data_IF_149885644659
#
_entry.id   IF_149885644659
#
_cell.length_a   1.000
_cell.length_b   1.000
_cell.length_c   1.000
_cell.angle_alpha   90.00
_cell.angle_beta   90.00
_cell.angle_gamma   90.00
#
_symmetry.space_group_name_H-M   'P 1'
#
loop_
_entity.id
_entity.type
_entity.pdbx_description
1 polymer ?
#
# COMPACT_ATOMS: atom_id res chain seq x y z
N UNK A 1 -8.83 1.88 13.41
CA UNK A 1 -8.51 1.21 12.35
C UNK A 1 -8.03 -0.17 13.10
N UNK A 2 -8.30 -1.09 12.65
CA UNK A 2 -7.87 -1.98 12.96
C UNK A 2 -7.12 -2.56 12.36
N UNK A 3 -5.76 -2.32 12.25
CA UNK A 3 -4.74 -2.79 10.92
C UNK A 3 -4.08 -4.12 11.25
N UNK A 4 -3.65 -5.27 10.14
CA UNK A 4 -3.75 -6.76 9.69
C UNK A 4 -2.09 -6.55 10.67
N UNK A 5 -1.54 -7.81 11.15
CA UNK A 5 -0.35 -8.12 11.75
C UNK A 5 0.55 -8.58 10.40
N UNK A 6 2.03 -8.46 10.55
CA UNK A 6 3.09 -8.50 9.71
C UNK A 6 3.76 -8.94 10.84
N UNK A 7 5.14 -9.93 10.14
CA UNK A 7 6.08 -9.87 10.52
C UNK A 7 7.22 -9.10 10.77
N UNK A 8 8.12 -8.81 11.68
CA UNK A 8 9.37 -7.85 11.47
C UNK A 8 10.35 -8.94 12.04
N UNK A 9 10.87 -9.82 11.43
CA UNK A 9 11.86 -10.73 11.96
C UNK A 9 11.00 -11.86 12.90
N UNK A 10 11.57 -12.22 14.10
CA UNK A 10 10.79 -12.91 15.06
C UNK A 10 9.50 -12.80 15.65
N UNK A 11 9.30 -11.04 15.42
CA UNK A 11 8.19 -10.28 16.25
C UNK A 11 7.13 -10.50 15.06
N UNK A 12 6.29 -10.06 15.85
CA UNK A 12 4.59 -9.40 14.96
C UNK A 12 4.92 -7.97 15.10
N UNK A 13 4.09 -7.64 13.74
CA UNK A 13 3.82 -5.67 13.98
C UNK A 13 2.50 -5.31 13.92
N UNK A 14 2.08 -4.32 13.71
CA UNK A 14 0.88 -3.80 13.27
C UNK A 14 1.63 -2.31 12.51
N UNK A 15 1.59 -1.83 11.35
CA UNK A 15 1.79 -0.43 10.91
C UNK A 15 0.95 0.41 10.20
N UNK A 16 1.92 1.42 10.29
CA UNK A 16 0.35 2.66 10.19
C UNK A 16 1.56 3.73 8.98
N UNK A 17 0.74 4.55 8.07
CA UNK A 17 1.19 5.60 7.44
C UNK A 17 0.34 7.37 8.34
N UNK A 18 0.83 7.90 8.92
CA UNK A 18 0.51 8.91 9.69
C UNK A 18 0.77 10.27 8.69
N UNK A 19 -0.41 11.27 8.22
CA UNK A 19 0.06 12.16 7.29
C UNK A 19 1.14 13.34 7.68
N UNK A 20 1.80 13.85 7.49
CA UNK A 20 2.59 14.82 7.82
C UNK A 20 2.73 15.77 6.71
N UNK A 21 3.44 16.99 7.08
CA UNK A 21 3.92 18.21 6.48
C UNK A 21 5.17 18.07 6.18
N UNK A 22 5.65 17.82 4.87
CA UNK A 22 6.72 17.93 4.09
C UNK A 22 7.79 18.42 4.58
N UNK A 23 9.39 18.37 4.48
CA UNK A 23 10.11 19.49 4.89
C UNK A 23 11.36 19.28 4.03
N UNK A 24 11.81 20.52 3.24
CA UNK A 24 12.65 20.77 2.25
C UNK A 24 13.88 20.33 2.37
N UNK A 25 15.12 20.18 1.85
CA UNK A 25 16.26 19.93 1.78
C UNK A 25 16.92 20.95 3.31
N UNK A 26 16.18 21.94 3.89
CA UNK A 26 16.91 23.12 4.97
C UNK A 26 15.51 22.25 6.37
N UNK A 27 15.05 21.08 6.20
CA UNK A 27 14.24 21.02 6.78
C UNK A 27 13.11 21.57 7.46
N UNK A 28 12.62 22.89 6.71
CA UNK A 28 11.35 24.03 6.82
C UNK A 28 10.29 23.31 5.64
N UNK A 29 8.89 23.19 6.30
CA UNK A 29 7.92 23.01 5.72
C UNK A 29 8.01 23.75 4.40
N UNK A 30 7.60 22.73 3.24
CA UNK A 30 7.35 22.81 2.04
C UNK A 30 5.77 23.32 1.92
N UNK A 31 5.37 24.51 1.38
CA UNK A 31 4.41 25.28 1.25
C UNK A 31 3.21 24.77 0.80
N UNK A 32 2.23 23.68 1.67
CA UNK A 32 1.12 23.17 1.04
C UNK A 32 -0.33 24.14 0.62
N UNK A 33 -0.26 24.91 -0.23
CA UNK A 33 -1.91 25.23 -0.81
C UNK A 33 -2.79 23.99 -0.45
N UNK A 34 -3.02 24.01 0.94
CA UNK A 34 -4.06 22.81 1.60
C UNK A 34 -5.75 23.38 0.60
N UNK A 35 -5.61 22.91 -0.41
CA UNK A 35 -7.17 23.14 -1.11
C UNK A 35 -8.50 22.84 -0.15
N UNK A 36 -8.97 23.74 0.39
CA UNK A 36 -10.13 23.22 1.02
C UNK A 36 -10.95 22.40 0.53
N UNK A 37 -11.34 21.51 1.66
CA UNK A 37 -12.55 20.74 1.50
C UNK A 37 -14.17 20.67 0.88
N UNK A 38 -14.09 22.07 0.38
CA UNK A 38 -15.29 22.73 0.08
C UNK A 38 -15.55 22.60 -1.48
N UNK A 39 -15.27 22.73 -2.14
CA UNK A 39 -15.00 22.76 -3.74
C UNK A 39 -15.18 21.11 -3.95
N UNK A 40 -16.07 20.82 -5.02
CA UNK A 40 -15.78 19.57 -5.34
C UNK A 40 -16.53 17.89 -4.63
N UNK A 41 -17.10 18.82 -3.18
CA UNK A 41 -17.72 17.31 -2.73
C UNK A 41 -19.01 16.88 -3.39
N UNK A 42 -19.67 17.03 -4.42
CA UNK A 42 -20.72 16.64 -5.14
C UNK A 42 -19.93 15.95 -6.49
N UNK A 43 -19.03 16.31 -6.68
CA UNK A 43 -18.16 15.81 -7.89
C UNK A 43 -18.50 13.99 -7.52
N UNK A 44 -18.11 13.46 -8.63
CA UNK A 44 -18.24 11.42 -8.43
C UNK A 44 -16.69 11.58 -8.51
N UNK A 45 -15.69 12.18 -8.62
CA UNK A 45 -14.59 11.82 -8.61
C UNK A 45 -13.56 12.89 -8.03
N UNK A 46 -14.49 13.39 -6.67
CA UNK A 46 -13.76 14.66 -6.40
C UNK A 46 -11.92 14.39 -5.36
N UNK A 47 -12.13 13.12 -5.04
CA UNK A 47 -11.20 12.15 -4.32
C UNK A 47 -9.75 12.37 -4.85
N UNK A 48 -10.30 11.89 -6.31
CA UNK A 48 -8.84 11.93 -7.68
C UNK A 48 -8.67 13.03 -7.82
N UNK A 49 -9.66 14.27 -8.17
CA UNK A 49 -8.82 15.20 -8.75
C UNK A 49 -8.46 15.71 -7.63
N UNK A 50 -8.49 15.85 -6.16
CA UNK A 50 -7.80 17.06 -5.21
C UNK A 50 -6.54 16.03 -5.17
N UNK A 51 -6.78 14.68 -5.12
CA UNK A 51 -5.34 13.98 -4.95
C UNK A 51 -4.06 14.69 -6.31
N UNK A 52 -4.86 14.68 -7.53
CA UNK A 52 -3.97 15.15 -8.70
C UNK A 52 -3.59 16.79 -8.31
N UNK A 53 -4.46 17.73 -8.03
CA UNK A 53 -4.34 19.15 -7.41
C UNK A 53 -3.04 19.00 -6.40
N UNK A 54 -3.51 17.91 -5.34
CA UNK A 54 -2.45 18.00 -4.54
C UNK A 54 -1.26 17.50 -5.11
N UNK A 55 -0.87 16.60 -5.97
CA UNK A 55 0.44 16.44 -6.04
C UNK A 55 1.05 17.09 -6.78
N UNK A 56 0.43 18.06 -8.06
CA UNK A 56 0.75 18.59 -8.91
C UNK A 56 1.29 20.04 -8.44
N UNK A 57 0.96 20.33 -7.20
CA UNK A 57 0.90 21.60 -6.27
C UNK A 57 2.04 21.16 -5.30
N UNK A 58 2.43 19.86 -4.87
CA UNK A 58 3.92 19.32 -3.80
C UNK A 58 3.78 18.55 -3.51
N UNK A 59 4.73 17.50 -2.89
CA UNK A 59 4.87 16.23 -2.69
C UNK A 59 3.76 15.71 -1.25
N UNK A 60 3.05 14.81 -1.06
CA UNK A 60 2.64 14.43 -0.09
C UNK A 60 3.84 13.46 1.52
N UNK A 61 3.79 13.67 2.31
CA UNK A 61 5.24 13.07 3.57
C UNK A 61 4.00 12.06 4.37
N UNK A 62 4.32 11.10 4.40
CA UNK A 62 3.89 10.03 5.84
C UNK A 62 4.85 9.65 6.66
N UNK A 63 4.88 9.54 7.90
CA UNK A 63 5.38 9.02 8.82
C UNK A 63 5.02 7.21 8.70
N UNK A 64 5.87 6.67 8.73
CA UNK A 64 5.81 5.07 8.71
C UNK A 64 6.18 4.90 10.17
N UNK A 65 4.63 4.00 10.87
CA UNK A 65 4.84 4.11 11.74
C UNK A 65 4.83 2.50 12.34
N UNK A 66 5.56 1.88 13.61
CA UNK A 66 5.46 0.33 13.67
C UNK A 66 4.96 0.04 15.30
N UNK A 67 3.83 -0.93 15.36
CA UNK A 67 3.51 -1.26 16.56
C UNK A 67 4.08 -2.26 17.12
N UNK A 68 4.84 -2.65 18.06
CA UNK A 68 5.21 -3.87 17.95
C UNK A 68 4.02 -5.01 18.64
N UNK A 69 4.14 -6.33 18.87
CA UNK A 69 3.31 -7.03 19.69
C UNK A 69 4.18 -7.24 21.23
N UNK A 70 3.85 -7.04 21.99
CA UNK A 70 4.14 -7.30 23.54
C UNK A 70 4.01 -8.52 23.98
N UNK A 71 4.82 -9.22 24.86
CA UNK A 71 4.20 -10.56 25.41
C UNK A 71 3.40 -10.42 26.31
N UNK A 72 2.25 -11.28 26.80
CA UNK A 72 1.36 -11.26 27.70
C UNK A 72 0.93 -10.00 27.79
N UNK A 73 0.07 -9.20 26.74
CA UNK A 73 -0.57 -8.37 26.52
C UNK A 73 -1.71 -8.90 25.35
N UNK A 74 -2.57 -8.38 25.84
CA UNK A 74 -3.87 -8.46 24.76
C UNK A 74 -3.91 -8.01 23.63
N UNK A 75 -2.87 -8.89 22.21
CA UNK A 75 -2.85 -8.04 21.16
C UNK A 75 -2.79 -9.45 20.48
N UNK A 76 -3.79 -10.02 20.05
CA UNK A 76 -3.99 -10.98 19.15
C UNK A 76 -3.78 -10.92 17.86
N UNK A 77 -2.92 -12.04 16.93
CA UNK A 77 -2.58 -11.51 15.98
C UNK A 77 -3.74 -12.33 14.63
N UNK A 78 -4.39 -13.45 15.51
CA UNK A 78 -5.66 -13.83 14.65
C UNK A 78 -7.00 -13.24 14.66
N UNK A 79 -7.01 -12.32 15.91
CA UNK A 79 -8.72 -12.33 16.01
C UNK A 79 -8.49 -10.44 15.58
N UNK A 80 -8.53 -9.64 14.67
CA UNK A 80 -8.91 -8.74 14.16
C UNK A 80 -9.89 -8.01 14.40
N UNK A 81 -10.69 -8.33 15.51
CA UNK A 81 -11.98 -7.31 16.02
C UNK A 81 -10.99 -6.80 17.23
N UNK A 82 -9.65 -7.34 17.70
CA UNK A 82 -8.91 -6.83 18.97
C UNK A 82 -8.14 -5.91 18.34
N UNK A 83 -7.85 -4.69 18.75
CA UNK A 83 -7.49 -3.26 18.72
C UNK A 83 -5.94 -3.58 19.40
N UNK A 84 -4.97 -3.50 19.01
CA UNK A 84 -3.74 -3.65 20.13
C UNK A 84 -4.20 -1.85 20.41
N UNK A 85 -3.71 -1.80 22.01
CA UNK A 85 -3.55 -0.80 22.90
C UNK A 85 -2.40 -0.27 22.67
N UNK A 86 -2.35 1.33 22.08
CA UNK A 86 -0.86 2.23 22.37
C UNK A 86 -0.58 2.23 23.58
N UNK A 87 -1.32 2.14 24.56
CA UNK A 87 -0.50 2.34 26.14
C UNK A 87 0.55 0.62 26.30
N UNK A 88 -0.16 0.21 25.79
CA UNK A 88 0.41 -1.24 25.96
C UNK A 88 1.81 -1.53 24.81
N UNK A 89 1.89 -0.59 23.64
CA UNK A 89 2.47 -0.44 22.81
C UNK A 89 2.22 0.35 21.55
N UNK A 90 2.74 1.98 22.10
CA UNK A 90 2.71 2.76 21.25
C UNK A 90 3.32 2.65 19.92
N UNK A 91 2.82 3.39 19.02
CA UNK A 91 3.10 3.48 17.47
C UNK A 91 4.47 3.75 17.62
N UNK A 92 5.44 3.20 16.58
CA UNK A 92 7.11 4.08 16.47
C UNK A 92 7.49 4.79 15.31
N UNK A 93 7.44 5.54 14.83
CA UNK A 93 8.19 6.48 13.69
C UNK A 93 9.56 5.23 13.60
N UNK A 94 9.62 4.17 12.23
CA UNK A 94 10.70 3.76 11.54
C UNK A 94 10.85 4.47 10.33
N UNK A 95 9.90 4.97 9.86
CA UNK A 95 10.99 5.13 8.46
C UNK A 95 9.86 6.32 8.04
N UNK A 96 9.98 7.41 6.65
CA UNK A 96 8.82 8.35 6.32
C UNK A 96 9.23 8.08 4.61
N UNK A 97 7.97 8.18 4.34
CA UNK A 97 7.39 7.74 3.04
C UNK A 97 6.79 9.27 2.32
N UNK A 98 7.78 9.51 1.46
CA UNK A 98 7.60 10.48 0.46
C UNK A 98 6.88 10.45 -0.78
N UNK A 99 5.84 10.51 -1.66
CA UNK A 99 5.34 11.13 -2.98
C UNK A 99 5.76 12.25 -3.45
N UNK A 100 7.27 12.41 -4.24
CA UNK A 100 7.05 13.77 -4.92
C UNK A 100 6.51 14.34 -5.58
N UNK A 101 6.39 15.36 -5.28
CA UNK A 101 5.93 16.03 -6.46
C UNK A 101 5.72 15.31 -8.15
N UNK A 102 4.55 15.53 -8.84
CA UNK A 102 4.11 15.06 -9.96
C UNK A 102 5.73 15.46 -11.41
N UNK A 103 6.12 17.11 -11.08
CA UNK A 103 7.10 17.28 -11.79
C UNK A 103 8.29 17.07 -11.55
N UNK A 104 8.47 16.61 -10.51
CA UNK A 104 9.48 15.54 -9.49
C UNK A 104 10.18 14.46 -9.84
N UNK A 105 9.21 13.79 -10.67
CA UNK A 105 9.00 12.26 -10.98
C UNK A 105 9.83 11.94 -12.18
N UNK A 106 10.80 11.22 -11.61
CA UNK A 106 12.03 10.88 -13.06
C UNK A 106 11.28 10.44 -14.16
N UNK A 107 11.22 11.29 -15.09
CA UNK A 107 10.92 10.15 -16.62
C UNK A 107 11.43 9.10 -16.48
N UNK A 108 11.10 7.87 -16.19
CA UNK A 108 11.32 6.61 -16.26
C UNK A 108 10.93 6.37 -17.80
N UNK A 109 11.83 6.08 -18.19
CA UNK A 109 11.76 5.69 -20.21
C UNK A 109 11.12 4.30 -20.56
N UNK A 110 9.78 3.99 -19.71
CA UNK A 110 9.12 3.06 -19.66
C UNK A 110 7.94 3.94 -19.63
N UNK A 111 6.95 3.75 -20.47
CA UNK A 111 5.46 4.15 -21.24
C UNK A 111 4.47 4.39 -20.07
N UNK A 112 4.93 3.68 -19.08
CA UNK A 112 4.24 3.10 -17.71
C UNK A 112 4.26 4.88 -16.98
N UNK A 113 4.56 5.92 -16.72
CA UNK A 113 4.62 6.96 -15.57
C UNK A 113 5.23 8.36 -16.53
N UNK A 114 3.42 8.62 -16.66
CA UNK A 114 3.58 10.07 -16.96
C UNK A 114 3.65 11.18 -16.38
N UNK A 115 4.24 12.19 -16.41
CA UNK A 115 4.57 13.36 -15.37
C UNK A 115 3.14 14.41 -15.18
N UNK A 116 1.83 13.28 -15.60
CA UNK A 116 0.70 14.05 -15.47
C UNK A 116 0.40 12.88 -14.11
N UNK A 117 -0.35 13.12 -13.01
CA UNK A 117 -1.11 11.85 -11.96
C UNK A 117 -2.64 11.55 -12.51
N UNK A 118 -3.27 11.98 -13.61
CA UNK A 118 -4.69 11.26 -13.65
C UNK A 118 -4.70 11.09 -15.44
N UNK A 119 -3.71 10.38 -16.51
CA UNK A 119 -3.74 10.28 -17.34
C UNK A 119 -4.84 9.00 -17.68
N UNK A 120 -4.77 8.32 -18.99
CA UNK A 120 -5.16 7.41 -19.20
C UNK A 120 -4.62 5.92 -19.70
N UNK A 121 -3.64 6.58 -19.88
CA UNK A 121 -2.18 5.49 -19.66
C UNK A 121 -1.90 5.13 -18.00
N UNK A 122 -1.91 6.19 -17.26
CA UNK A 122 -1.92 5.50 -16.05
C UNK A 122 -2.62 4.93 -15.22
N UNK A 123 -4.12 5.55 -15.61
CA UNK A 123 -5.22 4.50 -14.75
C UNK A 123 -5.25 2.64 -15.49
N UNK A 124 -4.88 3.01 -17.21
CA UNK A 124 -4.78 1.41 -17.09
C UNK A 124 -3.36 0.96 -16.77
N UNK A 125 -2.78 1.38 -16.28
CA UNK A 125 -1.32 1.26 -15.40
C UNK A 125 -1.93 0.33 -14.01
N UNK A 126 -2.87 1.33 -13.83
CA UNK A 126 -3.07 1.33 -11.69
C UNK A 126 -4.04 -0.29 -12.42
N UNK A 127 -5.06 -0.21 -13.02
CA UNK A 127 -6.05 -1.08 -13.16
C UNK A 127 -5.24 -2.57 -13.56
N UNK A 128 -4.30 -2.57 -13.76
CA UNK A 128 -3.51 -4.02 -14.11
C UNK A 128 -2.36 -4.45 -13.06
N UNK A 129 -2.25 -3.29 -12.05
CA UNK A 129 -1.46 -3.30 -10.93
C UNK A 129 -2.09 -4.56 -10.11
N UNK A 130 -0.83 -5.89 -9.48
CA UNK A 130 -1.66 -7.04 -9.07
C UNK A 130 -1.00 -6.31 -7.21
N UNK A 131 -1.80 -5.72 -6.69
CA UNK A 131 -1.63 -5.32 -4.95
C UNK A 131 -2.03 -7.25 -4.08
N UNK A 132 -1.14 -7.71 -3.76
CA UNK A 132 -1.11 -8.76 -2.66
C UNK A 132 -0.31 -8.20 -1.52
N UNK A 133 -0.69 -8.37 -0.26
CA UNK A 133 -0.26 -8.58 0.83
C UNK A 133 0.97 -9.35 1.00
N UNK A 134 1.09 -10.03 0.30
CA UNK A 134 2.03 -11.25 0.21
C UNK A 134 3.48 -10.64 -0.99
N UNK A 135 2.98 -9.75 -1.52
CA UNK A 135 4.44 -9.15 -1.92
C UNK A 135 5.19 -8.86 -0.65
N UNK A 136 6.25 -9.13 -0.41
CA UNK A 136 7.09 -8.88 1.11
C UNK A 136 7.79 -10.05 1.24
N UNK A 137 8.85 -9.64 1.58
CA UNK A 137 10.08 -10.65 2.05
C UNK A 137 9.41 -11.87 2.93
N UNK A 138 10.29 -12.49 3.40
CA UNK A 138 9.95 -13.45 4.27
C UNK A 138 10.13 -13.29 5.42
N UNK A 139 10.74 -12.21 6.20
CA UNK A 139 10.88 -11.87 7.51
C UNK A 139 9.74 -10.69 7.49
N UNK A 140 8.84 -10.12 6.52
CA UNK A 140 7.95 -9.06 6.79
C UNK A 140 6.92 -10.12 6.10
N UNK A 141 6.78 -11.11 6.14
CA UNK A 141 5.31 -12.03 5.33
C UNK A 141 3.94 -11.84 6.52
N UNK A 142 3.30 -11.36 6.11
CA UNK A 142 1.56 -10.82 6.56
C UNK A 142 1.29 -12.20 7.41
N UNK A 143 0.23 -12.36 9.05
CA UNK A 143 0.21 -12.67 9.45
C UNK A 143 -1.24 -13.02 9.36
N UNK A 144 -2.07 -14.04 10.45
CA UNK A 144 -3.45 -14.11 10.56
C UNK A 144 -4.20 -13.81 9.30
N UNK A 145 -5.86 -14.64 9.92
CA UNK A 145 -6.57 -15.05 9.35
C UNK A 145 -6.97 -14.22 7.55
N UNK A 146 -7.50 -12.67 8.51
CA UNK A 146 -7.05 -11.43 7.36
C UNK A 146 -6.54 -11.91 6.24
N UNK A 147 -5.34 -11.55 6.39
CA UNK A 147 -4.28 -11.64 5.42
C UNK A 147 -4.03 -12.98 4.80
N UNK A 148 -4.16 -14.14 5.06
CA UNK A 148 -5.04 -15.31 4.12
C UNK A 148 -5.81 -15.31 3.34
N UNK A 149 -6.78 -14.76 3.87
CA UNK A 149 -8.57 -15.14 3.17
C UNK A 149 -7.73 -13.40 1.96
N UNK A 150 -6.86 -12.34 2.17
CA UNK A 150 -6.82 -11.50 1.50
C UNK A 150 -5.66 -12.05 0.29
N UNK A 151 -5.08 -13.18 0.94
CA UNK A 151 -4.36 -13.45 -0.36
C UNK A 151 -4.87 -14.10 -1.66
N UNK A 152 -5.89 -15.17 -1.36
CA UNK A 152 -6.57 -15.63 -2.29
C UNK A 152 -7.07 -14.67 -3.14
N UNK A 153 -8.08 -13.53 -2.07
CA UNK A 153 -9.27 -12.35 -2.83
C UNK A 153 -8.34 -12.11 -4.03
N UNK A 154 -7.38 -11.01 -3.13
CA UNK A 154 -6.38 -10.55 -4.28
C UNK A 154 -5.76 -10.99 -5.49
N UNK A 155 -5.78 -12.39 -5.14
CA UNK A 155 -5.26 -13.08 -6.67
C UNK A 155 -6.43 -12.89 -7.78
N UNK A 156 -7.55 -13.77 -6.99
CA UNK A 156 -8.57 -13.72 -7.62
C UNK A 156 -9.00 -12.54 -9.07
N UNK A 157 -8.99 -11.64 -7.45
CA UNK A 157 -9.47 -10.11 -8.16
C UNK A 157 -8.30 -9.54 -9.11
N UNK A 158 -7.06 -9.63 -9.31
CA UNK A 158 -6.16 -9.34 -9.85
C UNK A 158 -6.54 -10.08 -11.67
N UNK A 159 -6.05 -11.07 -11.25
CA UNK A 159 -6.87 -12.04 -12.39
C UNK A 159 -7.92 -11.91 -13.18
N UNK A 160 -8.80 -11.31 -12.24
CA UNK A 160 -10.33 -11.28 -13.49
C UNK A 160 -10.46 -10.11 -14.10
N UNK A 161 -9.28 -8.76 -13.58
CA UNK A 161 -9.21 -7.47 -13.87
C UNK A 161 -7.85 -7.64 -15.39
N UNK A 162 -7.00 -8.49 -15.17
CA UNK A 162 -6.44 -8.94 -16.61
C UNK A 162 -7.15 -9.73 -17.60
N UNK A 163 -7.67 -10.66 -17.40
CA UNK A 163 -8.81 -11.30 -18.35
C UNK A 163 -9.53 -10.24 -18.83
N UNK A 164 -10.46 -9.45 -18.41
CA UNK A 164 -11.34 -7.99 -18.10
C UNK A 164 -10.63 -7.23 -19.48
N UNK A 165 -9.45 -7.05 -18.86
CA UNK A 165 -8.19 -5.71 -19.82
C UNK A 165 -8.00 -6.53 -21.16
N UNK A 166 -7.97 -8.24 -21.20
CA UNK A 166 -7.08 -8.89 -22.19
C UNK A 166 -5.44 -8.61 -22.04
N UNK A 167 -5.03 -8.97 -20.91
CA UNK A 167 -3.40 -8.39 -20.15
C UNK A 167 -2.81 -10.54 -19.47
N UNK A 168 -1.93 -10.27 -20.19
CA UNK A 168 -1.01 -11.46 -19.58
C UNK A 168 -0.92 -11.60 -18.17
N UNK A 169 -1.35 -12.19 -17.31
CA UNK A 169 -1.22 -12.27 -15.63
C UNK A 169 0.21 -12.45 -15.35
N UNK A 170 0.36 -11.54 -14.93
CA UNK A 170 1.83 -11.45 -13.87
C UNK A 170 2.07 -10.85 -12.53
N UNK A 171 1.61 -11.84 -11.82
CA UNK A 171 1.58 -11.94 -10.43
C UNK A 171 2.74 -12.30 -10.01
N UNK A 172 4.13 -11.28 -9.19
CA UNK A 172 5.24 -11.36 -9.36
C UNK A 172 5.15 -12.25 -7.61
N UNK A 173 4.03 -12.41 -7.20
CA UNK A 173 3.75 -13.59 -5.83
C UNK A 173 3.51 -14.96 -5.90
N UNK A 174 3.04 -14.86 -7.68
CA UNK A 174 2.70 -16.19 -8.31
C UNK A 174 3.44 -17.37 -8.05
N UNK A 175 4.07 -18.36 -7.81
CA UNK A 175 4.80 -19.44 -8.25
C UNK A 175 5.24 -19.44 -9.39
N UNK A 176 6.60 -19.43 -9.98
CA UNK A 176 6.85 -19.25 -11.26
C UNK A 176 6.21 -20.89 -12.05
N UNK A 177 5.60 -20.67 -13.22
CA UNK A 177 5.14 -21.82 -14.07
C UNK A 177 5.91 -22.41 -14.38
N UNK A 178 6.31 -23.87 -14.01
CA UNK A 178 7.29 -24.85 -14.24
C UNK A 178 6.36 -25.34 -15.63
N UNK A 179 7.06 -25.23 -16.32
CA UNK A 179 6.58 -26.07 -18.19
C UNK A 179 5.31 -25.20 -18.30
N UNK A 180 4.96 -24.27 -17.75
CA UNK A 180 3.79 -23.74 -17.87
C UNK A 180 2.41 -24.00 -17.46
N UNK A 181 2.63 -24.91 -16.01
CA UNK A 181 2.03 -25.23 -15.66
C UNK A 181 2.31 -24.81 -14.08
N UNK A 182 0.99 -24.43 -13.16
CA UNK A 182 1.43 -24.12 -11.82
C UNK A 182 2.06 -24.99 -11.44
N UNK A 183 3.00 -24.67 -10.08
CA UNK A 183 3.72 -25.78 -9.23
C UNK A 183 2.18 -26.73 -8.65
N UNK A 184 2.30 -28.04 -8.31
CA UNK A 184 1.67 -28.24 -7.89
C UNK A 184 1.51 -28.01 -6.06
N UNK A 185 0.22 -27.67 -5.75
CA UNK A 185 -0.24 -27.28 -4.46
C UNK A 185 0.91 -27.71 -2.97
N UNK A 186 1.49 -27.41 -2.54
CA UNK A 186 2.37 -28.41 -1.17
C UNK A 186 1.07 -28.95 -0.50
N UNK A 187 1.16 -30.33 -0.45
CA UNK A 187 0.47 -31.40 -0.06
C UNK A 187 0.02 -31.29 2.00
N UNK A 188 -0.91 -30.69 2.41
CA UNK A 188 -1.12 -30.58 3.54
C UNK A 188 -1.32 -31.51 4.27
N UNK A 189 -0.35 -32.19 4.88
CA UNK A 189 -0.02 -32.88 6.31
C UNK A 189 -0.69 -32.35 7.27
#
# INVERSE_FOLDING_TARGET
YKRQAYKLGPSNIKFSAKPKQCLDANGQPEEHKRGYWETGKDDYNFLRLRMSEQLEAGPACFDFMVQMQVPGKIMPVEDATVAWSEDDSPFVKVAEIRIPKISEQPATGTERVQPKFDTEANRQFCENLSFNPWHSLPDHRPVGVFNRVRKALYQEIAKYRWDANRRQYDDPSAPALINGQPPEPPLVN
#
